data_IF_880893256802
#
_entry.id   IF_880893256802
#
_cell.length_a   1.000
_cell.length_b   1.000
_cell.length_c   1.000
_cell.angle_alpha   90.00
_cell.angle_beta   90.00
_cell.angle_gamma   90.00
#
_symmetry.space_group_name_H-M   'P 1'
#
loop_
_entity.id
_entity.type
_entity.pdbx_description
1 polymer ?
#
# COMPACT_ATOMS: atom_id res chain seq x y z
N UNK A 1 17.06 -5.52 -8.40
CA UNK A 1 18.17 -4.52 -8.14
C UNK A 1 19.65 -4.43 -9.03
N UNK A 2 19.85 -5.70 -9.47
CA UNK A 2 21.01 -6.28 -10.47
C UNK A 2 20.77 -5.46 -12.13
N UNK A 3 19.08 -5.58 -12.28
CA UNK A 3 18.85 -5.54 -13.72
C UNK A 3 18.83 -3.71 -13.85
N UNK A 4 18.59 -2.95 -13.03
CA UNK A 4 18.86 -1.76 -12.67
C UNK A 4 20.10 -1.21 -12.73
N UNK A 5 21.43 -2.05 -12.18
CA UNK A 5 22.37 -1.61 -11.98
C UNK A 5 22.92 -2.00 -13.60
N UNK A 6 22.22 -3.55 -14.36
CA UNK A 6 22.91 -3.44 -15.53
C UNK A 6 22.34 -2.25 -16.58
N UNK A 7 20.89 -2.30 -16.43
CA UNK A 7 21.02 -0.98 -17.45
C UNK A 7 21.27 0.88 -17.64
N UNK A 8 21.87 0.89 -16.32
CA UNK A 8 22.70 2.22 -15.54
C UNK A 8 24.23 2.24 -16.53
N UNK A 9 24.84 0.95 -16.17
CA UNK A 9 26.28 0.60 -16.45
C UNK A 9 26.00 0.31 -18.17
N UNK A 10 24.81 0.29 -18.79
CA UNK A 10 24.59 -0.32 -20.08
C UNK A 10 24.47 1.45 -20.94
N UNK A 11 23.81 2.27 -20.11
CA UNK A 11 23.69 3.78 -20.58
C UNK A 11 24.71 4.50 -20.60
N UNK A 12 25.87 4.91 -19.26
CA UNK A 12 26.75 4.76 -19.59
C UNK A 12 27.53 4.29 -20.78
N UNK A 13 27.55 2.66 -21.35
CA UNK A 13 28.54 2.03 -21.62
C UNK A 13 28.28 2.97 -23.67
N UNK A 14 26.58 3.05 -23.77
CA UNK A 14 26.24 3.48 -24.89
C UNK A 14 26.71 4.89 -25.31
N UNK A 15 27.08 5.53 -23.96
CA UNK A 15 27.60 6.94 -24.03
C UNK A 15 25.99 8.01 -23.79
N UNK A 16 24.49 7.26 -23.35
CA UNK A 16 23.22 7.68 -23.87
C UNK A 16 23.03 8.92 -22.08
N UNK A 17 24.16 8.95 -21.33
CA UNK A 17 23.85 9.63 -19.99
C UNK A 17 24.12 10.51 -20.14
N UNK A 18 22.82 11.42 -19.69
CA UNK A 18 22.75 12.91 -19.60
C UNK A 18 22.36 13.59 -20.92
N UNK A 19 21.98 12.59 -21.99
CA UNK A 19 21.72 13.85 -23.20
C UNK A 19 20.10 13.05 -23.12
N UNK A 20 19.39 14.19 -23.71
CA UNK A 20 17.83 14.34 -24.32
C UNK A 20 17.20 13.02 -24.87
N UNK A 21 16.40 12.68 -24.02
CA UNK A 21 15.96 11.08 -24.59
C UNK A 21 16.30 9.94 -24.27
N UNK A 22 18.05 10.52 -23.24
CA UNK A 22 18.90 9.02 -23.29
C UNK A 22 18.52 8.68 -21.89
N UNK A 23 19.35 7.80 -21.70
CA UNK A 23 20.08 7.00 -20.48
C UNK A 23 18.96 6.13 -19.42
N UNK A 24 19.18 6.34 -18.39
CA UNK A 24 17.84 5.22 -17.45
C UNK A 24 17.22 6.62 -16.32
N UNK A 25 16.43 6.22 -16.26
CA UNK A 25 15.49 6.84 -15.24
C UNK A 25 14.73 6.16 -14.31
N UNK A 26 14.90 6.26 -12.97
CA UNK A 26 13.77 5.41 -12.24
C UNK A 26 12.56 6.27 -12.26
N UNK A 27 11.16 5.49 -12.14
CA UNK A 27 9.61 6.32 -12.35
C UNK A 27 9.68 6.93 -11.38
N UNK A 28 10.38 7.90 -10.93
CA UNK A 28 10.18 8.99 -10.26
C UNK A 28 8.70 9.31 -10.23
N UNK A 29 7.90 9.66 -12.09
CA UNK A 29 6.26 10.04 -12.01
C UNK A 29 5.64 9.17 -11.48
N UNK A 30 5.67 7.90 -10.63
CA UNK A 30 4.66 6.66 -10.63
C UNK A 30 4.56 7.60 -9.20
N UNK A 31 5.49 7.74 -8.52
CA UNK A 31 5.40 8.55 -7.21
C UNK A 31 4.93 10.19 -7.25
N UNK A 32 4.91 10.72 -8.11
CA UNK A 32 3.90 12.24 -8.34
C UNK A 32 5.21 13.71 -8.79
N UNK A 33 6.32 12.90 -8.32
CA UNK A 33 7.47 14.22 -7.88
C UNK A 33 8.48 14.50 -9.28
N UNK A 34 8.57 14.07 -10.24
CA UNK A 34 9.06 14.01 -11.21
C UNK A 34 8.85 15.71 -11.95
N UNK A 35 10.01 16.92 -12.00
CA UNK A 35 9.77 17.98 -12.32
C UNK A 35 8.59 18.96 -11.49
N UNK A 36 7.59 18.81 -10.41
CA UNK A 36 7.14 19.80 -9.81
C UNK A 36 7.90 19.59 -8.23
N UNK A 37 8.25 20.86 -7.81
CA UNK A 37 8.29 21.31 -6.78
C UNK A 37 7.44 20.92 -5.44
N UNK A 38 7.57 20.21 -4.26
CA UNK A 38 6.64 20.07 -3.59
C UNK A 38 6.34 21.09 -2.65
N UNK A 39 5.01 21.50 -3.17
CA UNK A 39 4.06 22.76 -2.83
C UNK A 39 3.13 22.46 -1.45
N UNK A 40 3.34 21.29 -0.49
CA UNK A 40 2.52 21.17 0.42
C UNK A 40 2.83 20.35 1.32
N UNK A 41 2.69 20.56 2.82
CA UNK A 41 2.81 19.28 3.13
C UNK A 41 1.73 17.82 3.18
N UNK A 42 1.94 16.85 3.05
CA UNK A 42 1.45 15.93 2.99
C UNK A 42 -0.09 15.67 4.13
N UNK A 43 -1.39 14.83 3.39
CA UNK A 43 -2.12 14.35 4.63
C UNK A 43 -1.62 13.28 5.24
N UNK A 44 -1.43 13.54 6.87
CA UNK A 44 -0.71 12.30 7.32
C UNK A 44 -1.66 11.06 6.99
N UNK A 45 -0.51 9.80 7.14
CA UNK A 45 -1.92 8.60 7.53
C UNK A 45 -2.73 8.74 8.94
N UNK A 46 -3.35 7.83 8.89
CA UNK A 46 -4.03 7.27 9.94
C UNK A 46 -2.78 7.16 11.33
N UNK A 47 -2.87 7.46 12.78
CA UNK A 47 -2.46 6.96 13.75
C UNK A 47 -1.92 5.56 13.48
N UNK A 48 -1.13 4.83 14.25
CA UNK A 48 -0.90 3.47 14.06
C UNK A 48 0.00 3.19 15.10
N UNK A 49 -0.32 2.35 16.16
CA UNK A 49 0.18 2.21 17.59
C UNK A 49 1.99 1.93 16.79
N UNK A 50 3.16 1.99 17.87
CA UNK A 50 4.14 1.74 18.19
C UNK A 50 4.53 0.42 17.60
N UNK A 51 5.85 -0.07 16.29
CA UNK A 51 5.46 -1.24 15.90
C UNK A 51 6.23 -1.88 17.03
N UNK A 52 5.77 -3.45 17.63
CA UNK A 52 6.20 -3.71 18.16
C UNK A 52 7.98 -4.46 18.04
N UNK A 53 8.99 -4.75 19.10
CA UNK A 53 10.07 -4.96 18.23
C UNK A 53 10.10 -6.48 17.26
N UNK A 54 10.47 -6.21 16.59
CA UNK A 54 10.15 -7.52 15.88
C UNK A 54 11.43 -7.71 15.30
N UNK A 55 11.88 -8.93 14.02
CA UNK A 55 12.37 -9.53 13.67
C UNK A 55 13.19 -8.13 12.73
N UNK A 56 14.36 -8.55 12.21
CA UNK A 56 14.88 -7.02 11.28
C UNK A 56 14.04 -7.48 9.71
N UNK A 57 14.06 -6.30 9.19
CA UNK A 57 13.07 -6.02 8.33
C UNK A 57 13.60 -6.86 6.76
N UNK A 58 12.29 -7.71 6.68
CA UNK A 58 12.38 -8.56 5.24
C UNK A 58 11.70 -7.98 4.27
N UNK A 59 12.58 -7.44 3.11
CA UNK A 59 12.31 -6.89 1.85
C UNK A 59 11.00 -7.65 1.41
N UNK A 60 10.42 -6.99 0.71
CA UNK A 60 9.39 -7.34 -0.14
C UNK A 60 9.42 -8.23 -1.12
N UNK A 61 10.89 -7.70 -1.81
CA UNK A 61 11.07 -8.67 -3.07
C UNK A 61 12.05 -10.10 -2.90
N UNK A 62 12.15 -10.53 -0.87
CA UNK A 62 11.89 -11.70 -0.73
C UNK A 62 11.23 -12.52 -0.42
N UNK A 63 9.96 -11.77 -0.42
CA UNK A 63 8.70 -12.83 0.20
C UNK A 63 7.95 -14.02 -0.16
N UNK A 64 8.45 -14.71 -1.29
CA UNK A 64 8.60 -15.59 -1.33
C UNK A 64 9.44 -16.64 -0.74
N UNK A 65 10.75 -16.07 -0.30
CA UNK A 65 11.79 -17.12 0.17
C UNK A 65 11.39 -17.00 1.60
N UNK A 66 10.82 -15.75 2.64
CA UNK A 66 9.61 -15.86 3.62
C UNK A 66 9.17 -16.96 3.71
N UNK A 67 8.32 -17.11 2.60
CA UNK A 67 7.31 -18.29 2.85
C UNK A 67 7.87 -19.91 2.22
N UNK A 68 8.82 -19.89 1.56
CA UNK A 68 9.49 -21.02 0.98
C UNK A 68 10.51 -21.45 2.20
N UNK A 69 10.82 -20.47 3.32
CA UNK A 69 12.27 -21.25 3.93
C UNK A 69 12.11 -20.57 5.00
N UNK A 70 11.11 -21.13 5.93
CA UNK A 70 11.11 -20.55 7.41
C UNK A 70 12.64 -21.62 8.16
N UNK A 71 12.99 -20.64 9.30
CA UNK A 71 14.15 -20.93 9.58
C UNK A 71 15.28 -20.49 8.90
N UNK A 72 15.45 -20.35 7.61
CA UNK A 72 16.44 -20.51 7.27
C UNK A 72 17.36 -19.09 7.34
N UNK A 73 18.29 -18.62 7.28
CA UNK A 73 18.85 -17.12 7.17
C UNK A 73 18.83 -15.93 6.57
N UNK A 74 18.67 -15.09 6.47
CA UNK A 74 19.33 -13.87 5.42
C UNK A 74 19.72 -12.94 5.99
N UNK A 75 20.40 -11.86 5.12
CA UNK A 75 21.36 -10.86 5.24
C UNK A 75 20.24 -9.90 4.51
N UNK A 76 20.34 -8.80 5.27
CA UNK A 76 19.66 -7.33 4.25
C UNK A 76 19.74 -6.01 5.25
N UNK A 77 20.63 -5.36 4.00
CA UNK A 77 21.56 -3.86 4.73
C UNK A 77 22.36 -3.53 5.77
N UNK A 78 22.68 -5.52 5.84
CA UNK A 78 24.31 -5.19 7.11
C UNK A 78 23.56 -6.46 8.26
N UNK A 79 22.18 -6.13 8.25
CA UNK A 79 21.90 -6.95 9.32
C UNK A 79 21.47 -8.15 8.86
N UNK A 80 21.40 -9.55 10.14
CA UNK A 80 21.46 -10.79 9.84
C UNK A 80 19.55 -11.06 10.42
N UNK A 81 18.70 -11.80 10.09
CA UNK A 81 17.71 -12.61 10.01
C UNK A 81 17.45 -13.72 10.45
N UNK A 82 16.35 -14.48 11.00
CA UNK A 82 15.82 -15.67 10.51
C UNK A 82 14.61 -15.58 9.93
N UNK A 83 14.21 -16.25 8.62
CA UNK A 83 12.99 -16.63 8.16
C UNK A 83 11.51 -17.06 8.92
N UNK A 84 10.38 -16.21 9.72
CA UNK A 84 9.52 -16.58 10.60
C UNK A 84 8.89 -17.85 9.93
N UNK A 85 8.35 -19.00 10.67
CA UNK A 85 7.13 -20.29 9.82
C UNK A 85 6.20 -19.21 10.12
N UNK A 86 5.86 -18.50 8.60
CA UNK A 86 4.56 -17.95 8.49
C UNK A 86 3.42 -18.86 8.60
N UNK A 87 2.19 -18.43 9.12
CA UNK A 87 0.97 -19.32 9.25
C UNK A 87 -0.35 -18.58 8.46
N UNK A 88 -0.08 -17.12 8.59
CA UNK A 88 -1.54 -16.48 7.95
C UNK A 88 -0.57 -15.76 7.25
N UNK A 89 -1.26 -15.16 5.86
CA UNK A 89 -1.05 -14.35 4.98
C UNK A 89 -2.99 -13.42 4.38
N UNK A 90 -2.37 -12.00 5.16
CA UNK A 90 -3.43 -11.23 5.09
C UNK A 90 -2.51 -10.39 4.25
N UNK A 91 -3.52 -10.53 2.96
CA UNK A 91 -3.16 -9.55 1.52
C UNK A 91 -3.99 -8.67 1.24
N UNK A 92 -3.73 -7.42 1.27
CA UNK A 92 -4.71 -6.06 0.96
C UNK A 92 -3.78 -5.10 -0.26
N UNK A 93 -4.23 -4.82 -1.02
CA UNK A 93 -3.90 -4.14 -1.76
C UNK A 93 -2.94 -4.83 -2.62
N UNK A 94 -2.92 -4.76 -4.14
CA UNK A 94 -1.81 -5.22 -5.27
C UNK A 94 -2.36 -6.66 -5.56
N UNK A 95 -0.99 -7.38 -6.27
CA UNK A 95 -1.39 -8.42 -6.78
C UNK A 95 0.03 -9.42 -7.13
N UNK A 96 0.37 -9.82 -6.08
CA UNK A 96 1.90 -10.63 -5.78
C UNK A 96 1.95 -11.46 -7.25
N UNK A 97 0.96 -12.31 -7.64
CA UNK A 97 1.30 -13.06 -8.23
C UNK A 97 0.90 -12.49 -10.29
N UNK A 98 1.42 -11.19 -10.11
CA UNK A 98 1.53 -10.58 -11.48
C UNK A 98 2.67 -9.36 -11.37
N UNK A 99 3.05 -9.04 -10.03
CA UNK A 99 4.19 -8.17 -10.42
C UNK A 99 5.31 -8.76 -9.49
N UNK A 100 5.49 -10.08 -8.63
CA UNK A 100 6.70 -10.89 -7.82
C UNK A 100 7.60 -11.57 -8.84
N UNK A 101 8.76 -11.74 -8.26
CA UNK A 101 9.48 -11.99 -9.20
C UNK A 101 9.36 -14.15 -8.88
N UNK A 102 9.98 -14.95 -9.97
CA UNK A 102 9.97 -16.13 -9.74
C UNK A 102 8.60 -16.75 -9.36
N UNK A 103 7.48 -16.59 -10.13
CA UNK A 103 6.44 -16.92 -9.82
C UNK A 103 5.61 -18.12 -9.58
N UNK A 104 6.61 -18.87 -10.25
CA UNK A 104 6.39 -20.89 -10.80
C UNK A 104 6.92 -20.96 -8.86
N UNK A 105 7.67 -20.31 -8.18
CA UNK A 105 8.11 -21.43 -7.19
C UNK A 105 7.27 -20.29 -6.18
N UNK A 106 6.85 -19.43 -6.51
CA UNK A 106 5.84 -18.74 -5.20
C UNK A 106 4.59 -19.11 -5.51
N UNK A 107 3.94 -20.09 -6.30
CA UNK A 107 2.98 -20.68 -6.27
C UNK A 107 3.03 -21.75 -5.13
N UNK A 108 4.14 -22.62 -5.39
CA UNK A 108 4.70 -23.46 -4.01
C UNK A 108 4.74 -23.05 -2.82
N UNK A 109 5.52 -21.48 -2.69
CA UNK A 109 5.72 -21.13 -1.65
C UNK A 109 4.27 -21.04 -0.98
N UNK A 110 3.43 -20.50 -1.36
CA UNK A 110 2.03 -19.85 -1.14
C UNK A 110 0.93 -20.79 -0.44
N UNK A 111 0.76 -22.09 -0.82
CA UNK A 111 0.74 -23.03 -0.21
C UNK A 111 1.22 -23.37 0.67
N UNK A 112 1.98 -22.51 1.58
CA UNK A 112 2.73 -23.01 2.98
C UNK A 112 1.62 -22.31 3.52
N UNK A 113 1.18 -21.43 3.81
CA UNK A 113 0.78 -20.99 5.22
C UNK A 113 -0.88 -21.54 5.56
N UNK A 114 -1.03 -21.63 6.97
CA UNK A 114 -2.63 -22.04 7.16
C UNK A 114 -3.39 -21.53 6.69
N UNK A 115 -3.79 -20.42 6.51
CA UNK A 115 -4.77 -19.29 6.01
C UNK A 115 -4.04 -17.91 5.54
N UNK A 116 -5.23 -17.92 4.31
CA UNK A 116 -4.75 -16.82 3.11
C UNK A 116 -5.87 -15.92 2.74
N UNK A 117 -5.83 -15.02 3.82
CA UNK A 117 -6.63 -14.04 3.40
C UNK A 117 -6.33 -12.91 2.59
N UNK A 118 -7.48 -12.18 1.48
CA UNK A 118 -7.00 -11.26 0.41
C UNK A 118 -8.14 -10.16 0.50
N UNK A 119 -8.31 -8.85 0.48
CA UNK A 119 -9.29 -7.95 0.33
C UNK A 119 -9.12 -7.42 -1.48
N UNK A 120 -9.66 -7.68 -2.02
CA UNK A 120 -9.67 -7.23 -3.56
C UNK A 120 -10.90 -6.87 -4.06
N UNK A 121 -10.87 -6.02 -4.58
CA UNK A 121 -12.42 -5.52 -5.69
C UNK A 121 -12.01 -6.61 -7.02
N UNK A 122 -11.17 -7.48 -7.19
CA UNK A 122 -11.16 -7.76 -8.55
C UNK A 122 -10.77 -9.35 -8.18
N UNK A 123 -11.46 -10.57 -9.30
CA UNK A 123 -11.01 -11.83 -9.04
C UNK A 123 -9.31 -12.18 -10.04
N UNK A 124 -8.32 -10.97 -9.03
CA UNK A 124 -6.97 -11.56 -9.48
C UNK A 124 -6.27 -12.91 -9.43
N UNK A 125 -4.98 -12.68 -9.69
CA UNK A 125 -4.68 -14.23 -10.21
C UNK A 125 -4.37 -14.61 -8.30
N UNK A 126 -4.25 -13.81 -7.38
CA UNK A 126 -3.93 -13.87 -6.17
C UNK A 126 -5.34 -13.72 -5.28
N UNK A 127 -6.69 -13.26 -5.54
CA UNK A 127 -7.77 -13.31 -4.71
C UNK A 127 -7.91 -15.10 -5.17
N UNK A 128 -7.92 -15.47 -6.55
CA UNK A 128 -8.14 -16.62 -7.03
C UNK A 128 -7.45 -18.00 -5.97
N UNK A 129 -6.20 -17.30 -5.20
CA UNK A 129 -5.56 -18.36 -4.80
C UNK A 129 -5.09 -18.07 -3.36
N UNK A 130 -6.30 -17.28 -2.75
CA UNK A 130 -6.74 -17.38 -1.15
C UNK A 130 -7.98 -18.09 -0.97
N UNK A 131 -7.80 -18.48 0.68
CA UNK A 131 -8.98 -19.64 1.07
C UNK A 131 -9.86 -18.37 1.93
N UNK A 132 -9.80 -17.19 1.85
CA UNK A 132 -10.96 -16.28 1.84
C UNK A 132 -10.60 -15.16 1.36
N UNK A 133 -11.69 -14.43 0.75
CA UNK A 133 -11.48 -12.88 -0.04
C UNK A 133 -12.93 -12.27 0.75
N UNK A 134 -12.55 -10.98 0.85
CA UNK A 134 -13.24 -10.01 1.47
C UNK A 134 -13.39 -8.69 0.56
N UNK A 135 -14.52 -9.14 -0.65
CA UNK A 135 -14.59 -7.74 -1.59
C UNK A 135 -14.85 -6.48 -1.20
N UNK A 136 -13.15 -6.16 -1.55
CA UNK A 136 -13.43 -4.63 -1.55
C UNK A 136 -13.58 -3.11 -2.13
N UNK A 137 -14.44 -2.26 -2.01
CA UNK A 137 -15.01 -1.20 -2.75
C UNK A 137 -13.66 -0.78 -3.46
N UNK A 138 -13.72 -0.33 -4.52
CA UNK A 138 -13.18 0.99 -5.64
C UNK A 138 -13.27 2.06 -4.95
N UNK A 139 -12.44 3.14 -5.17
CA UNK A 139 -12.17 4.86 -4.85
C UNK A 139 -13.50 4.94 -5.76
N UNK A 140 -14.13 4.78 -6.39
CA UNK A 140 -15.37 5.28 -6.86
C UNK A 140 -16.98 4.91 -6.39
N UNK A 141 -16.55 3.97 -4.68
CA UNK A 141 -17.61 3.35 -4.46
C UNK A 141 -17.41 3.34 -2.79
N UNK A 142 -16.67 4.69 -2.50
CA UNK A 142 -15.90 5.76 -1.17
C UNK A 142 -16.19 6.68 -0.67
N UNK A 143 -16.37 7.60 0.01
CA UNK A 143 -15.30 8.92 0.10
C UNK A 143 -14.20 8.49 0.98
N UNK A 144 -13.17 9.28 0.02
CA UNK A 144 -11.53 9.11 0.43
C UNK A 144 -11.15 10.88 0.58
N UNK A 145 -9.77 10.75 1.00
CA UNK A 145 -8.80 11.74 0.04
C UNK A 145 -7.65 11.11 0.01
N UNK A 146 -7.24 11.79 -1.55
CA UNK A 146 -5.99 11.51 -1.90
C UNK A 146 -5.18 12.22 -3.30
N UNK A 147 -4.41 11.70 -3.59
CA UNK A 147 -3.86 13.08 -4.52
C UNK A 147 -2.58 12.44 -4.33
N UNK A 148 -1.59 13.58 -5.78
CA UNK A 148 0.27 13.68 -5.31
C UNK A 148 0.36 14.54 -4.58
N UNK A 149 2.05 14.94 -4.75
CA UNK A 149 2.07 15.80 -3.87
C UNK A 149 2.10 17.13 -4.00
N UNK A 150 1.86 18.00 -5.29
CA UNK A 150 1.02 18.75 -5.81
C UNK A 150 -0.67 19.11 -5.90
N UNK A 151 -0.99 18.02 -5.63
CA UNK A 151 -2.68 18.08 -5.68
C UNK A 151 -3.03 17.05 -4.38
N UNK A 152 -4.33 17.81 -3.92
CA UNK A 152 -5.25 16.92 -3.15
C UNK A 152 -6.52 17.14 -3.54
N UNK A 153 -7.19 15.95 -3.68
CA UNK A 153 -8.55 15.28 -3.83
C UNK A 153 -8.90 15.28 -2.92
N UNK A 154 -10.67 15.58 -3.28
CA UNK A 154 -11.34 14.88 -2.18
C UNK A 154 -12.61 13.62 -3.20
N UNK A 155 -11.99 12.72 -2.98
CA UNK A 155 -13.17 11.32 -3.30
C UNK A 155 -14.29 11.23 -2.81
N UNK A 156 -15.45 11.82 -4.05
CA UNK A 156 -17.03 11.28 -3.33
C UNK A 156 -17.49 10.43 -4.24
N UNK A 157 -17.97 9.21 -2.82
CA UNK A 157 -18.63 8.00 -3.51
C UNK A 157 -19.74 8.65 -4.75
N UNK A 158 -19.30 8.20 -5.93
CA UNK A 158 -20.18 7.90 -6.99
C UNK A 158 -20.71 7.28 -6.99
N UNK A 159 -20.90 6.00 -6.85
CA UNK A 159 -21.31 4.72 -6.97
C UNK A 159 -21.65 4.01 -5.40
N UNK A 160 -22.83 3.24 -4.86
CA UNK A 160 -22.83 2.34 -3.98
C UNK A 160 -21.96 0.93 -4.47
N UNK A 161 -21.28 0.59 -3.39
CA UNK A 161 -20.64 -1.18 -3.30
C UNK A 161 -21.67 -1.92 -3.85
N UNK A 162 -21.06 -3.06 -4.38
CA UNK A 162 -21.78 -4.00 -5.28
C UNK A 162 -21.62 -5.21 -4.20
N UNK A 163 -23.34 -5.41 -3.66
CA UNK A 163 -23.07 -6.66 -3.03
C UNK A 163 -22.83 -6.72 -1.49
N UNK A 164 -22.19 -7.19 -0.98
CA UNK A 164 -21.12 -7.15 -0.06
C UNK A 164 -19.96 -6.29 0.25
N UNK A 165 -19.36 -5.70 -0.58
CA UNK A 165 -18.39 -5.15 -0.79
C UNK A 165 -18.20 -3.78 0.19
N UNK A 166 -17.07 -3.94 0.70
CA UNK A 166 -16.87 -3.13 2.06
C UNK A 166 -15.54 -1.91 1.42
N UNK A 167 -15.48 -0.86 2.33
CA UNK A 167 -14.41 -0.48 2.46
C UNK A 167 -12.86 -1.31 2.75
N UNK A 168 -11.70 -1.07 2.71
CA UNK A 168 -10.75 -1.56 3.81
C UNK A 168 -10.44 -1.39 4.95
N UNK A 169 -11.02 0.06 5.23
CA UNK A 169 -11.61 0.17 6.94
C UNK A 169 -12.41 -0.31 7.63
N UNK A 170 -13.51 -0.61 6.65
CA UNK A 170 -14.65 -1.19 7.04
C UNK A 170 -14.55 -2.64 7.50
N UNK A 171 -13.67 -3.11 6.56
CA UNK A 171 -13.50 -4.59 6.91
C UNK A 171 -12.91 -4.96 7.54
N UNK A 172 -11.71 -3.98 8.34
CA UNK A 172 -10.91 -4.66 9.31
C UNK A 172 -11.29 -4.09 10.58
N UNK A 173 -11.94 -3.18 10.86
CA UNK A 173 -13.16 -2.92 11.81
C UNK A 173 -14.28 -4.10 12.16
N UNK A 174 -14.70 -5.02 11.68
CA UNK A 174 -15.75 -5.47 11.88
C UNK A 174 -14.37 -7.01 11.93
N UNK A 175 -13.39 -7.42 11.76
CA UNK A 175 -12.20 -8.22 12.47
C UNK A 175 -12.06 -7.63 13.87
N UNK A 176 -12.05 -6.79 14.07
CA UNK A 176 -11.11 -5.92 15.24
C UNK A 176 -12.57 -6.24 16.25
N UNK A 177 -13.58 -5.76 15.67
CA UNK A 177 -15.24 -6.21 16.66
C UNK A 177 -14.78 -7.55 17.08
N UNK A 178 -14.64 -8.48 16.56
CA UNK A 178 -14.54 -9.90 16.40
C UNK A 178 -13.82 -10.16 17.08
N UNK A 179 -12.31 -9.21 17.35
CA UNK A 179 -11.24 -9.92 18.37
C UNK A 179 -11.62 -8.83 19.76
N UNK A 180 -12.42 -8.12 20.14
CA UNK A 180 -12.81 -7.15 21.03
C UNK A 180 -11.84 -6.16 21.29
N UNK A 181 -11.12 -5.55 19.96
CA UNK A 181 -10.20 -4.25 19.62
C UNK A 181 -10.98 -3.24 18.95
N UNK A 182 -12.23 -3.07 18.73
CA UNK A 182 -13.15 -2.43 17.67
C UNK A 182 -12.39 -0.66 18.00
N UNK A 183 -12.90 -0.02 19.65
CA UNK A 183 -12.32 0.86 20.04
C UNK A 183 -10.88 1.28 19.59
N UNK A 184 -9.89 -0.21 19.87
CA UNK A 184 -8.12 0.83 19.64
C UNK A 184 -8.25 1.05 18.54
N UNK A 185 -9.29 0.10 17.44
CA UNK A 185 -8.30 0.02 16.17
C UNK A 185 -9.41 1.41 15.68
N UNK A 186 -10.86 1.96 15.90
CA UNK A 186 -11.29 2.53 15.18
C UNK A 186 -11.09 4.28 16.23
N UNK A 187 -10.87 4.04 17.29
CA UNK A 187 -10.91 4.94 18.34
C UNK A 187 -12.64 5.63 18.18
N UNK A 188 -13.82 4.70 17.60
CA UNK A 188 -14.99 5.33 17.65
C UNK A 188 -15.34 5.75 16.96
N UNK A 189 -14.51 5.86 15.47
CA UNK A 189 -15.09 7.15 14.47
C UNK A 189 -15.17 5.93 12.83
N UNK A 190 -15.79 6.16 12.28
CA UNK A 190 -16.29 6.01 11.08
C UNK A 190 -15.16 6.10 9.69
N UNK A 191 -15.00 5.66 8.73
CA UNK A 191 -14.26 5.82 7.38
C UNK A 191 -14.63 7.10 7.46
N UNK A 192 -15.66 7.79 7.24
CA UNK A 192 -15.75 9.42 6.55
C UNK A 192 -15.55 10.06 7.52
N UNK A 193 -15.68 10.16 8.99
CA UNK A 193 -15.34 10.84 10.23
C UNK A 193 -13.40 10.64 9.78
N UNK A 194 -13.34 9.70 10.01
CA UNK A 194 -11.81 9.36 9.99
C UNK A 194 -11.28 10.25 8.72
N UNK A 195 -11.40 10.58 7.31
CA UNK A 195 -11.39 11.43 6.13
C UNK A 195 -11.45 12.81 6.84
N UNK A 196 -12.36 13.17 7.36
CA UNK A 196 -12.69 14.65 7.90
C UNK A 196 -11.19 15.16 8.56
N UNK A 197 -11.04 13.76 9.35
CA UNK A 197 -9.71 13.72 10.84
C UNK A 197 -8.46 14.21 9.75
N UNK A 198 -7.87 13.24 9.05
CA UNK A 198 -7.09 13.13 8.21
C UNK A 198 -6.78 14.63 7.64
N UNK A 199 -7.80 15.31 6.92
CA UNK A 199 -7.91 16.47 6.18
C UNK A 199 -7.90 17.67 7.18
N UNK A 200 -8.31 18.00 8.47
CA UNK A 200 -8.20 18.25 9.32
C UNK A 200 -7.06 18.74 10.10
N UNK A 201 -5.99 17.48 10.36
CA UNK A 201 -4.73 17.51 10.79
C UNK A 201 -3.90 17.90 9.19
N UNK A 202 -4.06 18.10 8.12
CA UNK A 202 -3.26 18.30 6.84
C UNK A 202 -3.61 20.07 6.91
N UNK A 203 -4.68 20.61 7.28
CA UNK A 203 -4.94 21.95 7.04
C UNK A 203 -4.33 22.77 8.46
N UNK A 204 -3.92 21.96 9.50
CA UNK A 204 -3.25 22.24 10.62
C UNK A 204 -1.43 22.61 10.27
N UNK A 205 -1.35 22.20 9.80
CA UNK A 205 -0.27 22.08 9.02
C UNK A 205 -0.03 22.99 7.58
N UNK A 206 -1.36 23.43 7.24
CA UNK A 206 -1.49 24.16 5.83
C UNK A 206 -2.47 25.44 6.14
N UNK A 207 -2.25 26.44 6.51
CA UNK A 207 -2.89 27.11 7.13
C UNK A 207 -3.86 28.38 5.88
N UNK A 208 -2.93 28.18 4.81
CA UNK A 208 -3.99 27.97 3.29
C UNK A 208 -4.75 27.42 3.01
N UNK A 209 -5.22 26.18 3.54
CA UNK A 209 -6.08 25.48 3.09
C UNK A 209 -7.50 25.89 3.64
N UNK A 210 -8.30 25.47 3.14
CA UNK A 210 -9.54 25.85 2.94
C UNK A 210 -10.42 25.11 4.19
N UNK A 211 -11.67 25.47 4.45
CA UNK A 211 -12.44 24.17 5.75
C UNK A 211 -12.72 23.29 4.84
N UNK A 212 -13.04 22.00 5.88
CA UNK A 212 -13.55 20.64 5.05
C UNK A 212 -14.51 21.08 3.87
N UNK A 213 -15.77 21.04 4.83
CA UNK A 213 -17.14 21.25 3.50
C UNK A 213 -16.42 21.83 2.16
N UNK A 214 -15.79 23.53 1.99
CA UNK A 214 -15.19 23.93 1.16
C UNK A 214 -14.76 23.07 0.37
N UNK A 215 -13.56 22.35 0.83
CA UNK A 215 -12.67 21.25 -0.08
C UNK A 215 -13.28 20.37 -0.67
N UNK A 216 -14.10 19.95 -0.04
CA UNK A 216 -15.26 18.97 -0.16
C UNK A 216 -16.14 19.75 -1.74
N UNK A 217 -16.67 20.63 -1.72
CA UNK A 217 -17.45 21.60 -2.82
C UNK A 217 -16.77 21.75 -3.42
N UNK A 218 -15.11 21.96 -3.82
CA UNK A 218 -14.22 22.21 -4.71
C UNK A 218 -13.74 20.78 -5.53
N UNK A 219 -13.73 20.16 -4.19
CA UNK A 219 -13.30 18.75 -5.20
C UNK A 219 -11.40 18.45 -4.84
N UNK A 220 -10.71 19.74 -5.02
CA UNK A 220 -9.04 19.61 -4.68
C UNK A 220 -8.52 21.05 -4.67
N UNK A 221 -7.44 20.58 -4.17
CA UNK A 221 -6.29 21.46 -3.61
C UNK A 221 -5.01 21.51 -4.55
#
# INVERSE_FOLDING_TARGET
>A
EQSYWAATALAGAVGQVGLPGGGIAFPFGAQGNVGAGQVRKRVPGMPVPPRPQGPPVISVSRFRELLANPGERYDFNGESGEFPDIKMVWWAGGNPFHHHQNLAELVTAWERPETIVVQEPFWTPTARRADIVFPSSTPLERNDIGGAENLLISHERAVDPPGEARDDYEIMALVAEHLDLNEQFTEGRSADEWVQVLYELFRAENDWAPGFEEFREVGYL
#
